data_IF_167746612576
#
_entry.id   IF_167746612576
#
_cell.length_a   1.000
_cell.length_b   1.000
_cell.length_c   1.000
_cell.angle_alpha   90.00
_cell.angle_beta   90.00
_cell.angle_gamma   90.00
#
_symmetry.space_group_name_H-M   'P 1'
#
loop_
_entity.id
_entity.type
_entity.pdbx_description
1 polymer ?
#
# COMPACT_ATOMS: atom_id res chain seq x y z
N UNK A 1 -9.24 -1.09 -2.50
CA UNK A 1 -8.42 -1.04 -2.97
C UNK A 1 -8.44 -1.52 -4.33
N UNK A 2 -8.12 -0.76 -5.46
CA UNK A 2 -8.48 -1.20 -7.17
C UNK A 2 -7.47 -1.02 -7.64
N UNK A 3 -7.18 -2.05 -8.73
CA UNK A 3 -6.21 -2.49 -9.54
C UNK A 3 -6.23 -3.70 -9.85
N UNK A 4 -5.58 -4.30 -10.97
CA UNK A 4 -5.17 -5.60 -11.22
C UNK A 4 -4.11 -6.63 -10.25
N UNK A 5 -4.20 -7.72 -10.49
CA UNK A 5 -3.55 -8.84 -9.52
C UNK A 5 -4.15 -9.17 -8.49
N UNK A 6 -3.65 -10.20 -7.93
CA UNK A 6 -4.33 -10.44 -6.77
C UNK A 6 -3.39 -10.07 -5.44
N UNK A 7 -4.04 -8.70 -4.37
CA UNK A 7 -3.11 -8.32 -3.81
C UNK A 7 -3.62 -8.58 -1.93
N UNK A 8 -2.93 -9.08 -1.18
CA UNK A 8 -3.06 -9.07 0.12
C UNK A 8 -2.56 -8.67 0.77
N UNK A 9 -3.37 -7.82 1.72
CA UNK A 9 -3.98 -6.28 2.17
C UNK A 9 -3.55 -6.75 3.57
N UNK A 10 -3.19 -6.40 4.60
CA UNK A 10 -2.77 -5.95 5.83
C UNK A 10 -2.69 -4.50 6.70
N UNK A 11 -3.79 -4.03 7.19
CA UNK A 11 -3.57 -3.06 8.18
C UNK A 11 -3.18 -3.13 9.53
N UNK A 12 -1.45 -1.92 10.35
CA UNK A 12 -1.74 -1.65 10.97
C UNK A 12 -1.55 -0.78 11.65
N UNK A 13 -2.17 -0.20 12.97
CA UNK A 13 -2.30 0.90 13.27
C UNK A 13 -1.39 1.27 15.00
N UNK A 14 -0.61 2.20 15.02
CA UNK A 14 0.51 2.46 16.30
C UNK A 14 0.15 4.13 16.26
N UNK A 15 0.24 4.31 17.75
CA UNK A 15 0.11 6.06 18.19
C UNK A 15 1.06 6.46 16.86
N UNK A 16 0.21 7.70 16.45
CA UNK A 16 0.61 8.53 15.20
C UNK A 16 0.61 8.04 14.14
N UNK A 17 0.71 6.94 13.47
CA UNK A 17 0.53 6.16 11.85
C UNK A 17 -0.11 5.32 12.18
N UNK A 18 -0.36 4.74 10.65
CA UNK A 18 -0.99 3.68 9.79
C UNK A 18 0.31 2.69 8.81
N UNK A 19 0.25 1.73 8.89
CA UNK A 19 1.18 1.07 8.08
C UNK A 19 0.22 -0.08 7.42
N UNK A 20 0.09 -0.37 6.07
CA UNK A 20 -0.51 -0.67 5.23
C UNK A 20 0.81 -1.73 4.31
N UNK A 21 0.75 -3.37 4.79
CA UNK A 21 1.28 -4.20 4.54
C UNK A 21 0.75 -4.89 3.36
N UNK A 22 1.61 -4.64 1.67
CA UNK A 22 1.24 -5.00 0.68
C UNK A 22 1.77 -6.51 0.05
N UNK A 23 1.20 -7.65 -0.17
CA UNK A 23 2.02 -8.63 -0.59
C UNK A 23 1.37 -8.94 -1.92
N UNK A 24 2.13 -8.93 -3.47
CA UNK A 24 1.77 -9.46 -4.66
C UNK A 24 1.84 -11.26 -4.43
N UNK A 25 0.59 -11.52 -4.80
CA UNK A 25 0.58 -12.88 -5.10
C UNK A 25 -0.03 -13.15 -5.95
N UNK A 26 0.20 -12.78 -6.97
CA UNK A 26 -0.16 -12.51 -8.45
C UNK A 26 0.64 -13.62 -9.37
N UNK A 27 0.03 -14.86 -10.02
CA UNK A 27 1.03 -15.65 -10.06
C UNK A 27 1.41 -16.69 -9.21
N UNK A 28 1.18 -16.05 -7.55
CA UNK A 28 2.03 -17.05 -6.85
C UNK A 28 1.10 -18.81 -6.72
N UNK A 29 2.16 -19.20 -6.33
CA UNK A 29 1.67 -21.37 -6.53
C UNK A 29 2.67 -22.05 -5.39
N UNK A 30 2.19 -22.86 -5.81
CA UNK A 30 2.70 -23.97 -4.90
C UNK A 30 4.14 -24.29 -5.22
N UNK A 31 5.00 -24.02 -6.42
CA UNK A 31 6.18 -24.04 -7.03
C UNK A 31 7.05 -23.55 -7.17
N UNK A 32 8.22 -23.25 -6.67
CA UNK A 32 8.97 -21.81 -6.82
C UNK A 32 9.14 -20.89 -8.25
N UNK A 33 8.90 -19.39 -7.96
CA UNK A 33 8.64 -19.24 -8.99
C UNK A 33 10.25 -18.18 -9.33
N UNK A 34 10.66 -18.43 -10.72
CA UNK A 34 11.94 -17.43 -11.01
C UNK A 34 11.42 -16.16 -11.33
N UNK A 35 10.21 -15.75 -11.61
CA UNK A 35 10.55 -14.58 -11.75
C UNK A 35 8.95 -13.89 -11.33
N UNK A 36 8.83 -12.59 -10.28
CA UNK A 36 7.57 -11.60 -10.17
C UNK A 36 7.26 -10.66 -10.91
N UNK A 37 5.94 -10.45 -11.56
CA UNK A 37 4.89 -9.66 -12.20
C UNK A 37 4.85 -8.71 -11.46
N UNK A 38 5.30 -7.49 -11.54
CA UNK A 38 4.41 -6.17 -11.02
C UNK A 38 3.16 -5.97 -11.50
N UNK A 39 2.42 -5.24 -10.24
CA UNK A 39 0.77 -4.69 -10.57
C UNK A 39 1.26 -3.77 -10.38
N UNK A 40 0.11 -2.93 -10.87
CA UNK A 40 -0.08 -2.01 -10.75
C UNK A 40 -0.57 -0.51 -12.39
N UNK A 41 -0.83 0.75 -11.66
CA UNK A 41 -1.38 1.22 -10.48
C UNK A 41 -2.45 0.58 -9.88
N UNK A 42 -1.85 1.28 -8.27
CA UNK A 42 -2.98 0.66 -7.37
C UNK A 42 -3.72 1.70 -6.68
N UNK A 43 -5.19 1.63 -6.72
CA UNK A 43 -5.94 2.87 -6.01
C UNK A 43 -6.22 2.42 -4.43
N UNK A 44 -5.37 3.05 -3.48
CA UNK A 44 -5.56 3.01 -2.30
C UNK A 44 -6.58 3.82 -1.52
N UNK A 45 -7.25 3.31 -0.89
CA UNK A 45 -7.90 4.05 -0.02
C UNK A 45 -8.46 3.48 1.43
N UNK A 46 -8.00 4.21 2.89
CA UNK A 46 -7.99 3.99 3.66
C UNK A 46 -8.20 4.48 4.77
N UNK A 47 -9.13 4.32 5.74
CA UNK A 47 -9.74 5.11 7.01
C UNK A 47 -8.49 5.44 8.17
N UNK A 48 -8.10 6.74 8.32
CA UNK A 48 -7.30 7.17 9.08
C UNK A 48 -7.79 7.20 10.75
N UNK A 49 -7.52 7.25 11.81
CA UNK A 49 -7.75 7.00 12.94
C UNK A 49 -8.11 8.88 13.27
N UNK A 50 -8.85 9.29 14.32
CA UNK A 50 -8.95 10.22 14.25
C UNK A 50 -8.54 11.32 14.67
N UNK A 51 -8.28 12.41 14.39
CA UNK A 51 -7.43 13.43 14.51
C UNK A 51 -5.92 13.26 13.52
N UNK A 52 -6.10 12.24 12.75
CA UNK A 52 -4.55 11.94 11.86
C UNK A 52 -4.95 12.72 10.87
N UNK A 53 -3.87 13.36 10.36
CA UNK A 53 -4.08 13.90 8.85
C UNK A 53 -2.26 13.80 8.21
N UNK A 54 -2.56 13.71 6.77
CA UNK A 54 -1.01 13.45 6.33
C UNK A 54 -0.97 13.70 4.66
N UNK A 55 -0.44 14.40 4.39
CA UNK A 55 -0.34 14.66 2.86
C UNK A 55 0.77 13.87 2.41
N UNK A 56 1.54 13.06 2.56
CA UNK A 56 2.36 12.02 2.29
C UNK A 56 2.35 11.06 2.45
N UNK A 57 2.74 9.45 1.55
CA UNK A 57 3.30 8.71 2.71
C UNK A 57 4.50 8.22 2.28
N UNK A 58 5.04 7.23 3.11
CA UNK A 58 6.18 6.85 2.35
C UNK A 58 6.67 4.67 2.60
N UNK A 59 6.77 4.67 1.25
CA UNK A 59 7.00 3.49 0.99
C UNK A 59 8.38 2.72 1.76
N UNK A 60 8.71 1.83 1.78
CA UNK A 60 9.20 0.88 2.64
C UNK A 60 10.71 0.25 1.59
N UNK A 61 10.04 -1.09 0.94
CA UNK A 61 10.70 -1.62 -0.19
C UNK A 61 11.38 0.00 -1.18
N UNK A 62 10.50 0.44 -1.76
CA UNK A 62 10.85 1.21 -2.80
C UNK A 62 11.81 2.62 -2.32
N UNK A 63 11.01 3.22 -1.24
CA UNK A 63 12.14 4.27 -0.47
C UNK A 63 11.49 5.66 -1.10
N UNK A 64 10.14 5.61 -1.54
CA UNK A 64 9.81 6.67 -2.21
C UNK A 64 8.53 7.25 -1.24
N UNK A 65 8.28 8.46 -1.64
CA UNK A 65 7.18 9.25 -1.12
C UNK A 65 5.99 9.71 -1.99
N UNK A 66 4.64 8.90 -1.55
CA UNK A 66 3.68 9.03 -2.54
C UNK A 66 2.79 10.18 -1.81
N UNK A 67 1.65 11.28 -2.48
CA UNK A 67 1.56 12.09 -2.17
C UNK A 67 0.01 11.39 -1.59
N UNK A 68 -0.35 11.85 -0.87
CA UNK A 68 -1.42 11.44 -0.13
C UNK A 68 -2.94 12.76 0.37
N UNK A 69 -3.89 12.68 -0.16
CA UNK A 69 -5.15 13.24 -0.21
C UNK A 69 -5.78 12.75 0.75
N UNK A 70 -5.91 13.53 1.92
CA UNK A 70 -6.92 13.01 3.33
C UNK A 70 -8.46 13.82 2.47
N UNK A 71 -9.47 12.95 2.47
CA UNK A 71 -10.74 14.10 2.90
C UNK A 71 -11.77 12.97 3.39
N UNK A 72 -12.60 13.65 4.89
CA UNK A 72 -13.54 13.12 5.56
C UNK A 72 -12.95 11.83 6.55
N UNK A 73 -11.55 12.03 6.83
CA UNK A 73 -10.46 10.90 7.60
C UNK A 73 -10.45 9.93 6.47
N UNK A 74 -10.33 9.94 5.23
CA UNK A 74 -10.11 8.80 4.13
C UNK A 74 -8.33 9.31 3.29
N UNK A 75 -7.61 8.61 3.83
CA UNK A 75 -6.35 8.79 2.93
C UNK A 75 -6.57 8.21 1.46
N UNK A 76 -6.32 8.69 0.67
CA UNK A 76 -6.51 8.08 -0.98
C UNK A 76 -4.77 8.49 -1.21
N UNK A 77 -3.98 7.37 -1.94
CA UNK A 77 -2.90 7.72 -3.39
C UNK A 77 -2.94 6.79 -4.01
N UNK A 78 -2.10 6.77 -4.96
CA UNK A 78 -2.00 5.72 -5.75
C UNK A 78 -0.51 5.02 -5.76
N UNK A 79 -0.10 4.11 -5.54
CA UNK A 79 1.12 2.83 -5.51
C UNK A 79 1.28 2.13 -6.93
N UNK A 80 2.38 3.04 -7.76
CA UNK A 80 2.36 2.97 -9.47
C UNK A 80 2.64 1.38 -9.73
N UNK A 81 3.57 1.01 -8.75
CA UNK A 81 3.95 -0.78 -9.43
C UNK A 81 3.92 -1.37 -7.60
N UNK A 82 3.66 -2.51 -7.78
CA UNK A 82 4.68 -3.66 -6.73
C UNK A 82 4.52 -5.36 -7.19
N UNK A 83 5.93 -4.77 -6.91
CA UNK A 83 6.88 -6.42 -7.42
C UNK A 83 6.43 -7.45 -6.49
N UNK A 84 6.73 -7.65 -5.40
CA UNK A 84 6.99 -8.87 -4.44
C UNK A 84 5.69 -8.27 -3.01
N UNK A 85 6.40 -7.48 -2.36
CA UNK A 85 5.81 -6.39 -1.41
C UNK A 85 5.98 -5.03 -1.29
N UNK A 86 5.06 -4.32 -0.34
CA UNK A 86 5.28 -2.88 0.24
C UNK A 86 4.66 -2.77 1.37
N UNK A 87 5.40 -1.61 1.93
CA UNK A 87 5.10 -1.14 3.61
C UNK A 87 5.03 -0.16 3.31
N UNK A 88 3.33 0.98 2.89
CA UNK A 88 3.38 2.36 3.15
C UNK A 88 3.00 2.73 4.42
N UNK A 89 3.64 3.72 4.66
CA UNK A 89 3.26 4.03 5.95
C UNK A 89 3.16 5.71 6.11
N UNK A 90 1.92 5.84 6.74
CA UNK A 90 1.26 7.16 6.89
C UNK A 90 1.51 8.13 8.63
N UNK A 91 2.10 9.09 8.31
CA UNK A 91 2.41 9.46 9.87
C UNK A 91 1.93 10.92 9.73
#
# INVERSE_FOLDING_TARGET
>A
MEGAGLVDCHLYQQPGRVLLHLVNLTGAGYVPMEESVAVGPLQIALKLPDGMGATTATTRVAGESLPVTCVNGWAKLELPALLDHEIIVIE
#
